data_IF_699601783193
#
_entry.id   IF_699601783193
#
_cell.length_a   1.000
_cell.length_b   1.000
_cell.length_c   1.000
_cell.angle_alpha   90.00
_cell.angle_beta   90.00
_cell.angle_gamma   90.00
#
_symmetry.space_group_name_H-M   'P 1'
#
loop_
_entity.id
_entity.type
_entity.pdbx_description
1 polymer ?
#
# COMPACT_ATOMS: atom_id res chain seq x y z
N UNK A 1 44.52 43.76 46.00
CA UNK A 1 43.95 43.14 45.29
C UNK A 1 42.57 43.01 45.66
N UNK A 2 41.94 43.90 45.32
CA UNK A 2 40.72 44.57 45.51
C UNK A 2 39.50 44.77 44.73
N UNK A 3 38.13 44.48 45.62
CA UNK A 3 36.69 44.89 45.13
C UNK A 3 35.46 44.01 45.27
N UNK A 4 34.87 43.97 45.83
CA UNK A 4 33.72 44.13 45.92
C UNK A 4 32.44 43.59 45.16
N UNK A 5 31.61 42.88 45.82
CA UNK A 5 30.10 43.02 46.59
C UNK A 5 29.62 44.42 46.56
N UNK A 6 28.25 44.15 46.14
CA UNK A 6 27.07 44.71 46.55
C UNK A 6 26.51 46.06 45.64
N UNK A 7 25.62 46.44 44.99
CA UNK A 7 24.62 46.76 45.92
C UNK A 7 23.65 47.86 44.93
N UNK A 8 22.56 47.63 45.26
CA UNK A 8 22.12 48.41 44.68
C UNK A 8 21.39 49.20 43.74
N UNK A 9 20.76 49.89 42.95
CA UNK A 9 19.29 50.71 42.78
C UNK A 9 18.21 50.85 41.81
N UNK A 10 17.33 50.73 41.23
CA UNK A 10 16.13 51.43 41.87
C UNK A 10 15.70 52.24 41.02
N UNK A 11 14.90 52.63 40.66
CA UNK A 11 13.86 53.52 39.48
C UNK A 11 13.96 53.96 38.28
N UNK A 12 13.46 53.39 37.42
CA UNK A 12 12.46 54.45 36.48
C UNK A 12 11.09 54.19 36.07
N UNK A 13 10.43 54.39 37.12
CA UNK A 13 9.58 55.05 37.22
C UNK A 13 9.46 55.98 36.02
N UNK A 14 8.55 55.73 34.75
CA UNK A 14 7.44 56.15 33.57
C UNK A 14 6.51 56.31 34.06
N UNK A 15 6.01 56.85 35.18
CA UNK A 15 4.73 56.98 34.69
C UNK A 15 4.22 57.74 33.76
N UNK A 16 4.03 57.62 32.38
CA UNK A 16 3.24 58.22 31.77
C UNK A 16 1.47 58.54 31.71
N UNK A 17 1.61 59.79 32.32
CA UNK A 17 0.59 60.30 32.08
C UNK A 17 0.10 60.56 30.80
N UNK A 18 -0.79 59.26 30.32
CA UNK A 18 -1.51 59.50 28.93
C UNK A 18 -2.66 60.69 29.45
N UNK A 19 -2.92 61.65 28.65
CA UNK A 19 -3.93 62.95 28.86
C UNK A 19 -5.46 62.06 28.84
N UNK A 20 -6.36 62.16 29.35
CA UNK A 20 -7.74 61.48 29.13
C UNK A 20 -7.93 61.76 28.10
N UNK A 21 -8.66 61.04 27.14
CA UNK A 21 -9.06 60.65 25.94
C UNK A 21 -8.32 61.00 24.94
N UNK A 22 -7.86 59.85 24.19
CA UNK A 22 -7.47 59.23 22.94
C UNK A 22 -8.48 58.04 23.00
N UNK A 23 -9.51 58.63 21.80
CA UNK A 23 -10.24 57.38 20.99
C UNK A 23 -9.05 55.89 21.12
N UNK A 24 -8.44 55.37 21.14
CA UNK A 24 -7.72 54.29 20.64
C UNK A 24 -8.75 53.28 19.55
N UNK A 25 -8.72 53.79 18.47
CA UNK A 25 -9.36 52.91 17.41
C UNK A 25 -9.05 52.01 17.69
N UNK A 26 -10.93 50.63 17.05
CA UNK A 26 -10.19 49.15 17.03
C UNK A 26 -9.39 49.08 16.35
N UNK A 27 -8.66 49.75 15.62
CA UNK A 27 -7.44 49.00 14.64
C UNK A 27 -6.94 48.01 15.33
N UNK A 28 -7.30 46.75 14.69
CA UNK A 28 -6.40 45.68 14.85
C UNK A 28 -4.84 45.52 14.27
N UNK A 29 -4.12 44.95 15.41
CA UNK A 29 -2.88 45.44 15.23
C UNK A 29 -2.31 44.83 13.79
N UNK A 30 -0.83 45.39 13.18
CA UNK A 30 -1.08 45.13 12.12
C UNK A 30 -0.28 43.80 10.99
N UNK A 31 0.14 42.75 12.58
CA UNK A 31 0.20 41.37 12.54
C UNK A 31 -0.39 40.74 13.55
N UNK A 32 -1.27 40.25 13.23
CA UNK A 32 -1.89 39.52 14.39
C UNK A 32 -1.08 37.91 14.12
N UNK A 33 -0.43 37.64 14.99
CA UNK A 33 0.36 36.20 14.78
C UNK A 33 -1.00 34.87 15.83
N UNK A 34 -0.88 34.13 15.18
CA UNK A 34 -1.33 32.87 15.69
C UNK A 34 -1.77 32.49 17.43
N UNK A 35 -0.89 33.12 17.91
CA UNK A 35 -0.97 32.96 19.88
C UNK A 35 -1.73 34.24 20.20
N UNK A 36 -1.40 35.39 19.81
CA UNK A 36 -2.26 36.63 19.95
C UNK A 36 -3.63 36.76 19.52
N UNK A 37 -3.86 36.05 18.01
CA UNK A 37 -5.38 35.28 17.78
C UNK A 37 -6.03 34.42 18.73
N UNK A 38 -5.67 33.34 18.90
CA UNK A 38 -6.20 32.60 20.23
C UNK A 38 -6.30 33.03 21.66
N UNK A 39 -5.70 33.68 22.18
CA UNK A 39 -5.81 34.49 23.36
C UNK A 39 -6.73 35.58 23.39
N UNK A 40 -6.95 36.09 21.81
CA UNK A 40 -7.85 37.26 21.61
C UNK A 40 -9.59 36.24 21.80
N UNK A 41 -8.84 35.09 21.13
CA UNK A 41 -10.36 34.47 21.29
C UNK A 41 -11.09 33.79 22.72
N UNK A 42 -10.93 34.12 23.95
CA UNK A 42 -11.31 33.87 25.17
C UNK A 42 -12.07 34.90 25.45
N UNK A 43 -13.41 35.02 24.97
CA UNK A 43 -14.77 35.67 25.56
C UNK A 43 -15.61 34.87 24.74
N UNK A 44 -16.52 33.89 24.92
CA UNK A 44 -17.45 33.49 24.79
C UNK A 44 -19.07 34.48 24.12
N UNK A 45 -18.65 35.05 23.04
CA UNK A 45 -19.40 36.24 22.25
C UNK A 45 -20.50 35.68 21.46
N UNK A 46 -21.89 34.84 21.63
CA UNK A 46 -22.61 33.97 20.72
C UNK A 46 -23.36 34.82 19.91
N UNK A 47 -22.33 35.87 18.89
CA UNK A 47 -23.57 36.77 17.96
C UNK A 47 -22.29 37.12 17.12
N UNK A 48 -21.14 36.79 17.09
CA UNK A 48 -20.14 37.37 16.08
C UNK A 48 -20.16 36.34 14.59
N UNK A 49 -20.73 36.98 13.65
CA UNK A 49 -20.93 36.61 12.42
C UNK A 49 -19.99 36.86 11.47
N UNK A 50 -18.37 36.37 11.79
CA UNK A 50 -17.38 37.12 10.83
C UNK A 50 -16.61 35.59 11.05
N UNK A 51 -17.82 34.38 10.84
CA UNK A 51 -16.84 32.86 10.37
C UNK A 51 -16.72 32.90 9.18
N UNK A 52 -15.72 33.67 8.49
CA UNK A 52 -14.84 33.34 7.42
C UNK A 52 -13.47 32.98 8.68
N UNK A 53 -13.77 31.57 8.72
CA UNK A 53 -12.53 31.15 8.82
C UNK A 53 -11.65 31.10 7.88
N UNK A 54 -10.30 31.97 7.94
CA UNK A 54 -9.27 32.14 7.36
C UNK A 54 -8.53 31.16 7.30
N UNK A 55 -8.93 30.22 6.64
CA UNK A 55 -8.51 28.34 7.01
C UNK A 55 -7.07 28.38 6.90
N UNK A 56 -6.72 29.25 5.90
CA UNK A 56 -5.19 29.57 5.56
C UNK A 56 -4.26 29.85 6.65
N UNK A 57 -4.56 30.19 7.57
CA UNK A 57 -3.32 30.86 9.02
C UNK A 57 -3.69 29.76 9.68
N UNK A 58 -5.03 28.97 10.12
CA UNK A 58 -4.82 27.43 10.84
C UNK A 58 -4.29 26.24 9.56
N UNK A 59 -4.28 26.47 8.55
CA UNK A 59 -4.01 25.42 7.67
C UNK A 59 -2.30 25.56 7.37
N UNK A 60 -1.74 26.28 7.36
CA UNK A 60 -0.26 26.96 7.65
C UNK A 60 0.07 26.13 8.92
N UNK A 61 -0.78 26.66 9.98
CA UNK A 61 -0.26 26.17 11.77
C UNK A 61 0.35 24.50 11.18
N UNK A 62 -0.98 23.92 10.98
CA UNK A 62 -1.50 22.68 10.75
C UNK A 62 -0.64 22.34 9.97
N UNK A 63 -0.19 22.56 9.06
CA UNK A 63 1.10 21.97 7.93
C UNK A 63 1.99 22.76 7.95
N UNK A 64 2.55 23.22 9.39
CA UNK A 64 3.78 23.67 9.56
C UNK A 64 4.62 22.37 9.90
N UNK A 65 5.55 21.92 9.47
CA UNK A 65 6.31 20.58 9.60
C UNK A 65 6.91 20.89 11.30
N UNK A 66 7.39 19.75 12.17
CA UNK A 66 7.61 19.67 13.45
C UNK A 66 9.33 20.34 12.76
N UNK A 67 9.83 21.24 14.41
CA UNK A 67 10.96 21.96 13.52
C UNK A 67 12.11 20.58 13.77
N UNK A 68 12.02 19.40 14.43
CA UNK A 68 12.96 18.20 14.05
C UNK A 68 12.56 17.21 13.21
N UNK A 69 11.08 17.84 12.15
CA UNK A 69 11.41 16.89 10.85
C UNK A 69 12.53 17.03 9.86
N UNK A 70 12.96 15.91 9.81
CA UNK A 70 14.11 15.37 9.01
C UNK A 70 13.73 15.08 7.68
N UNK A 71 13.46 15.62 6.59
CA UNK A 71 13.15 14.72 5.20
C UNK A 71 14.02 13.50 5.47
N UNK A 72 14.96 13.27 5.59
CA UNK A 72 15.70 12.06 5.73
C UNK A 72 15.53 11.37 6.89
N UNK A 73 14.53 11.49 7.99
CA UNK A 73 14.11 10.45 8.44
C UNK A 73 13.25 9.00 8.14
N UNK A 74 14.21 8.08 7.87
CA UNK A 74 13.45 6.95 7.28
C UNK A 74 12.65 5.59 8.67
N UNK A 75 12.01 5.47 8.59
CA UNK A 75 11.20 4.57 9.60
C UNK A 75 12.04 2.50 8.93
N UNK A 76 12.13 2.39 9.80
CA UNK A 76 12.76 0.77 9.70
C UNK A 76 11.90 -0.24 10.40
N UNK A 77 11.14 -0.73 9.11
CA UNK A 77 9.78 -1.54 9.06
C UNK A 77 10.37 -3.14 8.65
N UNK A 78 10.21 -3.71 9.71
CA UNK A 78 10.52 -5.77 9.60
C UNK A 78 9.84 -6.18 8.52
N UNK A 79 10.48 -6.80 7.80
CA UNK A 79 10.52 -7.54 7.07
C UNK A 79 9.37 -7.79 6.56
N UNK A 80 9.09 -8.49 7.58
CA UNK A 80 7.81 -9.38 7.36
C UNK A 80 6.40 -8.65 7.99
N UNK A 81 5.79 -8.60 5.86
CA UNK A 81 4.58 -7.96 6.50
C UNK A 81 3.32 -8.88 6.00
N UNK A 82 2.46 -8.99 7.35
CA UNK A 82 1.23 -9.49 7.46
C UNK A 82 0.48 -8.89 6.61
N UNK A 83 -0.24 -8.90 5.83
CA UNK A 83 -1.58 -7.85 4.90
C UNK A 83 -2.67 -8.60 5.21
N UNK A 84 -2.63 -9.74 5.65
CA UNK A 84 -3.94 -10.54 5.69
C UNK A 84 -5.07 -9.33 6.49
N UNK A 85 -5.02 -8.71 7.39
CA UNK A 85 -5.66 -7.61 8.33
C UNK A 85 -6.06 -6.71 7.36
N UNK A 86 -5.65 -6.57 6.46
CA UNK A 86 -5.69 -4.73 5.63
C UNK A 86 -6.56 -5.17 4.38
N UNK A 87 -6.46 -6.30 3.89
CA UNK A 87 -7.25 -7.08 2.43
C UNK A 87 -8.18 -6.91 2.31
N UNK A 88 -8.88 -7.11 3.52
CA UNK A 88 -10.23 -7.20 3.58
C UNK A 88 -11.21 -8.26 3.34
N UNK A 89 -10.21 -9.42 2.79
CA UNK A 89 -11.06 -10.43 2.67
C UNK A 89 -11.06 -11.49 4.04
N UNK A 90 -12.42 -12.21 3.71
CA UNK A 90 -13.02 -12.41 4.87
C UNK A 90 -12.16 -13.80 5.64
N UNK A 91 -12.28 -14.49 6.56
CA UNK A 91 -11.21 -15.36 7.64
C UNK A 91 -11.66 -16.57 6.76
N UNK A 92 -12.63 -17.18 6.27
CA UNK A 92 -13.67 -17.98 5.94
C UNK A 92 -12.96 -18.47 4.44
N UNK A 93 -12.37 -17.23 3.59
CA UNK A 93 -11.86 -17.58 2.40
C UNK A 93 -10.25 -18.56 2.93
N UNK A 94 -9.93 -17.08 3.34
CA UNK A 94 -8.21 -17.06 3.78
C UNK A 94 -7.66 -18.51 4.50
N UNK A 95 -8.29 -19.13 5.09
CA UNK A 95 -7.63 -20.29 6.08
C UNK A 95 -8.53 -21.68 5.07
N UNK A 96 -9.82 -21.68 4.59
CA UNK A 96 -10.44 -22.76 4.19
C UNK A 96 -9.33 -23.16 2.64
N UNK A 97 -9.47 -22.26 1.98
CA UNK A 97 -8.77 -22.53 0.96
C UNK A 97 -6.99 -22.39 1.12
N UNK A 98 -6.74 -23.37 -0.20
CA UNK A 98 -5.50 -23.84 -0.76
C UNK A 98 -5.27 -23.78 -2.21
N UNK A 99 -3.93 -22.37 -1.93
CA UNK A 99 -3.52 -21.84 -3.28
C UNK A 99 -2.53 -22.69 -4.30
N UNK A 100 -2.44 -23.07 -5.55
CA UNK A 100 -1.75 -23.97 -5.95
C UNK A 100 -1.04 -22.83 -6.99
N UNK A 101 0.46 -22.88 -6.91
CA UNK A 101 1.62 -22.54 -7.37
C UNK A 101 2.18 -23.57 -8.35
N UNK A 102 1.95 -23.19 -9.90
CA UNK A 102 2.49 -24.10 -10.81
C UNK A 102 2.66 -23.55 -12.00
N UNK A 103 3.26 -24.11 -12.92
CA UNK A 103 3.61 -23.68 -14.49
C UNK A 103 2.69 -24.40 -15.01
N UNK A 104 1.51 -23.72 -15.84
CA UNK A 104 0.61 -24.12 -16.79
C UNK A 104 1.08 -25.23 -17.79
N UNK A 105 0.63 -26.22 -17.92
CA UNK A 105 0.72 -27.01 -19.26
C UNK A 105 0.41 -26.65 -20.60
N UNK A 106 1.08 -27.00 -21.81
CA UNK A 106 0.99 -26.99 -22.92
C UNK A 106 -0.28 -27.05 -23.15
N UNK A 107 -1.35 -27.11 -23.89
CA UNK A 107 -2.38 -27.15 -24.48
C UNK A 107 -1.70 -28.04 -25.59
N UNK A 108 -2.76 -29.40 -25.64
CA UNK A 108 -2.24 -30.84 -26.32
C UNK A 108 -2.45 -30.52 -27.97
N UNK A 109 -3.33 -29.67 -27.92
CA UNK A 109 -3.58 -29.11 -29.29
C UNK A 109 -3.12 -28.28 -30.23
N UNK A 110 -2.12 -27.15 -29.43
CA UNK A 110 -1.03 -26.17 -30.06
C UNK A 110 0.39 -26.36 -29.52
N UNK A 111 0.99 -26.36 -30.86
CA UNK A 111 2.64 -26.57 -30.76
C UNK A 111 3.00 -25.39 -29.70
N UNK A 112 2.79 -24.01 -29.81
CA UNK A 112 2.79 -23.16 -29.37
C UNK A 112 3.43 -23.26 -27.54
N UNK A 113 4.53 -22.39 -26.72
CA UNK A 113 4.96 -22.64 -25.86
C UNK A 113 4.76 -21.27 -25.19
N UNK A 114 4.20 -20.82 -25.51
CA UNK A 114 4.08 -19.10 -24.76
C UNK A 114 3.68 -18.95 -23.18
N UNK A 115 2.34 -19.74 -23.18
CA UNK A 115 1.76 -19.98 -22.03
C UNK A 115 2.44 -20.83 -20.59
N UNK A 116 3.96 -21.15 -21.20
CA UNK A 116 4.03 -22.46 -20.34
C UNK A 116 5.54 -21.17 -19.57
N UNK A 117 5.50 -20.09 -19.58
CA UNK A 117 6.93 -19.47 -19.54
C UNK A 117 6.79 -18.95 -18.05
N UNK A 118 5.72 -17.96 -17.49
CA UNK A 118 4.74 -17.45 -16.36
C UNK A 118 4.60 -18.63 -15.32
N UNK A 119 4.87 -18.31 -14.33
CA UNK A 119 4.24 -19.38 -13.11
C UNK A 119 2.80 -18.60 -12.43
N UNK A 120 1.64 -19.88 -12.18
CA UNK A 120 0.55 -18.94 -12.22
C UNK A 120 -0.01 -19.56 -10.84
N UNK A 121 -0.32 -18.90 -9.66
CA UNK A 121 -1.16 -19.05 -8.75
C UNK A 121 -2.66 -19.00 -8.95
N UNK A 122 -3.28 -20.03 -8.69
CA UNK A 122 -4.52 -20.18 -8.62
C UNK A 122 -5.30 -20.73 -7.31
N UNK A 123 -6.80 -20.56 -7.62
CA UNK A 123 -7.05 -20.91 -5.99
C UNK A 123 -7.92 -22.05 -6.21
N UNK A 124 -8.65 -23.12 -5.29
CA UNK A 124 -9.32 -24.36 -5.70
C UNK A 124 -10.69 -23.99 -5.65
N UNK A 125 -11.31 -24.54 -6.83
CA UNK A 125 -12.46 -24.35 -7.35
C UNK A 125 -13.89 -24.56 -5.84
N UNK A 126 -14.66 -24.01 -5.98
CA UNK A 126 -16.15 -24.15 -4.73
C UNK A 126 -17.29 -24.95 -6.06
N UNK A 127 -18.37 -24.99 -4.92
CA UNK A 127 -19.51 -25.74 -6.05
C UNK A 127 -19.92 -24.55 -7.09
N UNK A 128 -20.32 -25.37 -8.03
CA UNK A 128 -20.93 -24.36 -9.09
C UNK A 128 -22.51 -25.31 -9.35
N UNK A 129 -23.49 -24.53 -9.38
CA UNK A 129 -24.78 -25.15 -9.49
C UNK A 129 -25.87 -24.48 -10.74
N UNK A 130 -26.48 -25.37 -11.15
CA UNK A 130 -27.40 -24.62 -12.28
C UNK A 130 -28.40 -23.73 -11.91
N UNK A 131 -28.71 -22.85 -12.67
CA UNK A 131 -29.75 -21.78 -12.15
C UNK A 131 -31.00 -22.40 -12.68
N UNK A 132 -31.98 -22.40 -11.94
CA UNK A 132 -33.55 -23.15 -12.31
C UNK A 132 -33.74 -22.19 -13.59
N UNK A 133 -33.74 -21.15 -13.64
CA UNK A 133 -34.33 -20.66 -14.31
C UNK A 133 -34.27 -20.26 -16.18
N UNK A 134 -32.38 -19.79 -16.26
CA UNK A 134 -32.01 -20.01 -17.29
C UNK A 134 -31.24 -21.04 -17.95
N UNK A 135 -30.57 -21.58 -16.95
CA UNK A 135 -29.63 -22.90 -16.55
C UNK A 135 -28.24 -22.64 -16.89
N UNK A 136 -28.00 -21.42 -16.39
CA UNK A 136 -26.29 -21.20 -16.69
C UNK A 136 -25.57 -21.63 -15.08
N UNK A 137 -24.53 -21.45 -14.69
CA UNK A 137 -23.67 -21.99 -14.02
C UNK A 137 -23.60 -20.76 -12.71
N UNK A 138 -24.33 -21.06 -11.89
CA UNK A 138 -24.14 -19.81 -10.85
C UNK A 138 -22.69 -20.50 -9.93
N UNK A 139 -22.21 -19.60 -9.06
CA UNK A 139 -21.56 -19.94 -8.16
C UNK A 139 -21.84 -18.93 -7.01
N UNK A 140 -21.23 -19.04 -5.50
CA UNK A 140 -21.63 -17.92 -4.56
C UNK A 140 -19.59 -17.59 -4.22
N UNK A 141 -18.78 -17.81 -5.31
CA UNK A 141 -17.40 -18.11 -5.10
C UNK A 141 -16.83 -16.36 -5.97
N UNK A 142 -16.16 -15.51 -4.91
CA UNK A 142 -15.32 -14.43 -5.67
C UNK A 142 -14.55 -14.55 -6.26
N UNK A 143 -13.59 -16.04 -5.80
CA UNK A 143 -11.74 -15.73 -6.10
C UNK A 143 -11.83 -17.28 -7.17
N UNK A 144 -13.38 -17.19 -7.83
CA UNK A 144 -12.83 -19.11 -8.62
C UNK A 144 -12.41 -18.36 -9.88
N UNK A 145 -12.26 -17.18 -10.14
CA UNK A 145 -11.81 -16.74 -11.70
C UNK A 145 -10.45 -16.13 -10.90
N UNK A 146 -9.89 -15.77 -10.25
CA UNK A 146 -8.91 -15.46 -10.00
C UNK A 146 -7.70 -16.11 -10.07
N UNK A 147 -6.80 -15.56 -11.19
CA UNK A 147 -5.70 -15.99 -11.42
C UNK A 147 -4.41 -15.27 -11.57
N UNK A 148 -2.89 -15.52 -10.88
CA UNK A 148 -1.91 -14.97 -11.00
C UNK A 148 -1.05 -14.92 -11.71
N UNK A 149 -0.28 -14.16 -11.95
CA UNK A 149 0.68 -14.56 -13.52
C UNK A 149 2.30 -13.87 -12.82
N UNK A 150 3.09 -14.56 -12.34
CA UNK A 150 4.58 -14.34 -12.04
C UNK A 150 5.82 -15.10 -12.32
N UNK A 151 6.73 -14.50 -12.98
CA UNK A 151 7.99 -14.34 -13.06
C UNK A 151 8.72 -15.69 -12.28
N UNK A 152 8.60 -15.26 -11.04
CA UNK A 152 9.50 -16.63 -10.02
C UNK A 152 8.70 -17.67 -9.06
N UNK A 153 8.53 -18.69 -9.23
CA UNK A 153 8.14 -19.51 -8.13
C UNK A 153 8.48 -18.64 -6.97
N UNK A 154 9.41 -18.41 -6.07
CA UNK A 154 9.70 -17.84 -4.47
C UNK A 154 8.67 -16.28 -4.89
N UNK A 155 8.48 -15.27 -5.77
CA UNK A 155 7.68 -14.34 -5.95
C UNK A 155 6.59 -14.86 -5.37
N UNK A 156 5.87 -15.87 -6.08
CA UNK A 156 4.54 -16.75 -6.13
C UNK A 156 4.51 -17.26 -4.37
N UNK A 157 5.27 -17.83 -3.73
CA UNK A 157 5.16 -18.28 -2.52
C UNK A 157 5.48 -16.75 -1.33
N UNK A 158 6.06 -15.75 -1.87
CA UNK A 158 6.31 -14.89 -0.95
C UNK A 158 4.79 -13.70 -0.90
N UNK A 159 4.53 -13.66 -2.16
CA UNK A 159 2.77 -13.59 -2.51
C UNK A 159 2.24 -13.89 -1.33
N UNK A 160 2.15 -14.88 -1.26
CA UNK A 160 1.25 -16.12 -1.07
C UNK A 160 1.20 -15.92 0.84
N UNK A 161 2.59 -15.79 1.32
CA UNK A 161 3.22 -15.69 2.67
C UNK A 161 2.38 -14.33 3.05
N UNK A 162 2.72 -13.42 2.49
CA UNK A 162 2.62 -11.91 2.96
C UNK A 162 0.69 -12.15 3.04
N UNK A 163 0.11 -12.51 2.28
CA UNK A 163 -1.06 -12.40 1.87
C UNK A 163 -2.01 -13.59 2.95
N UNK A 164 -1.18 -14.39 3.91
CA UNK A 164 -1.86 -15.56 4.79
C UNK A 164 -2.71 -16.46 3.71
N UNK A 165 -2.71 -17.19 2.60
CA UNK A 165 -2.55 -18.29 2.17
C UNK A 165 -1.69 -18.96 2.16
N UNK A 166 -2.70 -20.56 2.68
CA UNK A 166 -2.18 -21.73 2.57
C UNK A 166 -1.40 -22.19 1.15
N UNK A 167 -0.50 -22.11 0.46
CA UNK A 167 0.07 -22.36 -0.64
C UNK A 167 0.87 -24.01 -0.90
N UNK A 168 0.80 -24.87 -1.91
CA UNK A 168 1.54 -25.43 -2.03
C UNK A 168 2.19 -25.29 -3.53
N UNK A 169 3.51 -26.07 -3.62
CA UNK A 169 4.30 -25.70 -5.17
C UNK A 169 4.34 -27.06 -5.84
N UNK A 170 3.69 -26.78 -7.03
CA UNK A 170 4.20 -28.10 -8.02
C UNK A 170 5.34 -27.66 -9.21
N UNK A 171 6.17 -28.85 -8.98
CA UNK A 171 6.76 -28.92 -9.73
C UNK A 171 6.99 -28.71 -10.90
N UNK A 172 7.97 -27.94 -11.81
CA UNK A 172 7.40 -28.14 -13.64
C UNK A 172 8.20 -29.10 -14.48
N UNK A 173 7.38 -29.66 -15.48
CA UNK A 173 8.05 -30.85 -15.74
C UNK A 173 8.25 -30.30 -16.99
N UNK A 174 9.40 -30.11 -17.44
CA UNK A 174 10.27 -29.32 -18.59
C UNK A 174 10.13 -30.92 -19.57
N UNK A 175 10.18 -30.45 -21.38
CA UNK A 175 9.77 -31.55 -22.00
C UNK A 175 11.45 -31.50 -22.21
N UNK A 176 11.67 -33.13 -22.16
CA UNK A 176 13.13 -33.88 -22.43
C UNK A 176 13.40 -33.80 -24.09
N UNK A 177 14.41 -32.53 -24.21
CA UNK A 177 14.97 -32.42 -25.20
C UNK A 177 15.45 -34.12 -25.84
N UNK A 178 14.71 -34.43 -26.99
CA UNK A 178 14.99 -35.40 -28.19
C UNK A 178 16.18 -35.51 -29.35
N UNK A 179 17.34 -36.31 -28.91
CA UNK A 179 18.02 -36.05 -30.39
C UNK A 179 16.97 -37.02 -31.66
N UNK A 180 16.78 -36.07 -32.72
CA UNK A 180 16.12 -35.75 -33.60
C UNK A 180 17.03 -36.23 -35.43
N UNK A 181 16.91 -37.58 -35.88
CA UNK A 181 18.20 -37.44 -37.06
C UNK A 181 17.41 -38.28 -38.49
N UNK A 182 17.22 -36.96 -39.34
CA UNK A 182 16.37 -37.35 -40.35
C UNK A 182 16.54 -38.81 -41.28
N UNK A 183 18.26 -39.00 -41.07
CA UNK A 183 19.03 -40.20 -42.07
C UNK A 183 18.82 -41.48 -41.02
N UNK A 184 18.38 -41.30 -39.53
CA UNK A 184 17.53 -42.51 -38.60
C UNK A 184 16.17 -43.04 -39.28
N UNK A 185 15.72 -42.48 -40.20
CA UNK A 185 14.64 -42.73 -40.95
C UNK A 185 14.39 -43.54 -42.28
N UNK A 186 15.81 -44.02 -42.61
CA UNK A 186 16.06 -44.56 -43.70
C UNK A 186 17.49 -45.41 -43.71
N UNK A 187 17.97 -45.95 -41.86
CA UNK A 187 18.31 -46.60 -41.88
C UNK A 187 18.00 -47.82 -42.27
N UNK A 188 19.62 -48.58 -43.16
CA UNK A 188 19.52 -50.06 -43.42
C UNK A 188 19.78 -50.76 -42.39
N UNK A 189 19.72 -51.13 -41.09
CA UNK A 189 20.01 -52.35 -40.35
C UNK A 189 19.10 -51.99 -39.12
N UNK A 190 18.41 -50.94 -38.89
CA UNK A 190 17.80 -50.77 -37.40
C UNK A 190 15.89 -50.28 -37.78
N UNK A 191 15.40 -50.86 -36.81
CA UNK A 191 13.89 -50.54 -36.90
C UNK A 191 13.13 -49.05 -37.22
N UNK A 192 14.48 -47.83 -37.05
CA UNK A 192 13.90 -46.70 -37.08
C UNK A 192 13.33 -46.28 -38.54
N UNK A 193 13.12 -46.84 -39.97
CA UNK A 193 13.53 -46.80 -40.65
C UNK A 193 11.60 -47.13 -41.21
N UNK A 194 11.08 -45.46 -41.34
CA UNK A 194 9.92 -45.61 -41.91
C UNK A 194 8.84 -46.02 -42.69
N UNK A 195 7.75 -46.49 -42.76
CA UNK A 195 7.12 -47.01 -44.46
C UNK A 195 6.79 -46.15 -44.90
N UNK A 196 6.32 -45.00 -44.56
CA UNK A 196 5.88 -43.80 -45.37
C UNK A 196 6.54 -42.19 -45.11
N UNK A 197 6.20 -41.19 -45.93
CA UNK A 197 7.25 -40.04 -45.59
C UNK A 197 5.66 -38.87 -45.84
#
# INVERSE_FOLDING_TARGET
MSRLALSLKNVNSLTLLLPVRTKMGKAVPARIDYQLRRLMMDEDDPRFRTRVVDSTIEAEHIMRKADDFSKEDRIVVPKQADLTRVNGVPEEHQSTRRVRIYIPARSVTQSGNEGTRLWRLDFDNRERWENPLMGWTSSGDPLSNVSVEFETPEAAVDFCQRQGWPCYVEEPSPPKMRIKSYGANFSWNKRTRVGTK
#
